data_IF_943994406252
#
_entry.id   IF_943994406252
#
_cell.length_a   1.000
_cell.length_b   1.000
_cell.length_c   1.000
_cell.angle_alpha   90.00
_cell.angle_beta   90.00
_cell.angle_gamma   90.00
#
_symmetry.space_group_name_H-M   'P 1'
#
loop_
_entity.id
_entity.type
_entity.pdbx_description
1 polymer ?
#
# COMPACT_ATOMS: atom_id res chain seq x y z
N UNK A 1 21.70 -25.76 1.59
CA UNK A 1 21.63 -25.36 0.03
C UNK A 1 20.18 -25.45 -0.70
N UNK A 2 20.06 -26.78 -0.72
CA UNK A 2 18.45 -27.16 -1.77
C UNK A 2 17.51 -27.13 -0.54
N UNK A 3 17.66 -27.10 0.91
CA UNK A 3 16.47 -26.77 1.81
C UNK A 3 16.26 -25.34 1.63
N UNK A 4 16.81 -24.20 1.77
CA UNK A 4 17.42 -22.68 1.59
C UNK A 4 16.49 -22.56 0.56
N UNK A 5 16.96 -23.25 -0.91
CA UNK A 5 16.21 -22.77 -2.23
C UNK A 5 14.84 -23.34 -2.17
N UNK A 6 14.25 -24.38 -1.04
CA UNK A 6 12.89 -24.45 -1.53
C UNK A 6 12.17 -23.85 -0.27
N UNK A 7 13.09 -23.03 0.61
CA UNK A 7 12.37 -21.93 1.44
C UNK A 7 12.04 -20.40 1.18
N UNK A 8 12.74 -20.17 -0.31
CA UNK A 8 13.15 -18.32 -0.64
C UNK A 8 11.70 -17.79 -0.46
N UNK A 9 10.42 -19.01 -0.69
CA UNK A 9 8.79 -18.26 -0.62
C UNK A 9 8.75 -17.57 0.76
N UNK A 10 9.11 -18.18 1.44
CA UNK A 10 8.96 -18.17 3.04
C UNK A 10 9.44 -16.99 3.48
N UNK A 11 9.65 -15.90 4.11
CA UNK A 11 10.55 -14.91 4.68
C UNK A 11 10.92 -15.91 6.40
N UNK A 12 10.62 -16.20 7.03
CA UNK A 12 10.45 -16.56 8.40
C UNK A 12 11.15 -18.34 8.24
N UNK A 13 10.75 -19.12 7.63
CA UNK A 13 11.93 -20.17 7.25
C UNK A 13 12.68 -20.15 6.28
N UNK A 14 13.21 -18.88 5.31
CA UNK A 14 14.09 -18.99 4.94
C UNK A 14 15.25 -18.01 5.77
N UNK A 15 14.42 -16.65 6.57
CA UNK A 15 15.37 -16.69 7.88
C UNK A 15 16.20 -17.16 8.55
N UNK A 16 14.96 -18.10 8.80
CA UNK A 16 15.41 -19.61 9.56
C UNK A 16 17.01 -20.52 9.15
N UNK A 17 16.47 -21.21 8.38
CA UNK A 17 17.09 -21.28 7.39
C UNK A 17 18.45 -21.12 7.20
N UNK A 18 18.27 -20.20 6.50
CA UNK A 18 19.90 -18.81 6.58
C UNK A 18 20.47 -18.78 7.49
N UNK A 19 19.74 -18.89 8.93
CA UNK A 19 21.03 -18.77 10.22
C UNK A 19 21.44 -19.77 10.44
N UNK A 20 20.97 -21.07 10.15
CA UNK A 20 21.58 -22.47 10.48
C UNK A 20 23.03 -22.63 9.17
N UNK A 21 22.70 -22.26 8.08
CA UNK A 21 23.51 -22.33 6.93
C UNK A 21 24.64 -21.06 7.59
N UNK A 22 24.33 -20.10 7.69
CA UNK A 22 25.33 -18.93 8.30
C UNK A 22 26.58 -19.16 9.13
N UNK A 23 25.82 -19.94 10.07
CA UNK A 23 26.77 -20.47 11.39
C UNK A 23 27.20 -21.93 10.48
N UNK A 24 26.77 -22.75 10.34
CA UNK A 24 27.69 -23.61 9.42
C UNK A 24 28.64 -23.35 8.73
N UNK A 25 28.21 -22.78 7.69
CA UNK A 25 29.54 -22.35 6.74
C UNK A 25 30.89 -21.58 7.62
N UNK A 26 30.40 -20.81 8.43
CA UNK A 26 31.30 -20.24 9.45
C UNK A 26 32.54 -21.15 10.12
N UNK A 27 31.66 -22.09 10.54
CA UNK A 27 32.46 -23.29 11.03
C UNK A 27 33.04 -23.85 9.84
N UNK A 28 32.43 -24.24 8.80
CA UNK A 28 33.08 -24.82 7.45
C UNK A 28 34.13 -24.13 7.01
N UNK A 29 34.43 -22.77 7.00
CA UNK A 29 35.16 -21.66 6.39
C UNK A 29 36.39 -21.60 7.72
N UNK A 30 36.08 -21.75 9.10
CA UNK A 30 37.20 -22.18 9.70
C UNK A 30 37.83 -22.96 10.18
N UNK A 31 36.99 -24.17 9.40
CA UNK A 31 37.57 -25.76 9.27
C UNK A 31 38.82 -25.57 8.40
N UNK A 32 37.73 -25.17 7.15
CA UNK A 32 38.92 -25.13 6.21
C UNK A 32 40.68 -24.41 6.37
N UNK A 33 39.84 -23.39 6.86
CA UNK A 33 41.60 -22.28 7.86
C UNK A 33 42.61 -23.50 8.77
N UNK A 34 41.50 -24.49 9.10
CA UNK A 34 42.63 -24.69 10.07
C UNK A 34 42.98 -26.48 10.56
N UNK A 35 42.44 -27.02 8.86
CA UNK A 35 43.16 -28.47 8.90
C UNK A 35 44.28 -28.19 7.86
N UNK A 36 44.99 -29.13 8.24
CA UNK A 36 46.49 -29.57 7.76
C UNK A 36 45.91 -30.56 6.86
N UNK A 37 47.05 -30.44 5.55
CA UNK A 37 46.62 -30.95 4.41
C UNK A 37 46.04 -32.66 4.60
N UNK A 38 46.20 -33.91 5.87
CA UNK A 38 45.94 -34.89 5.98
C UNK A 38 44.81 -35.44 6.02
N UNK A 39 43.93 -34.77 6.84
CA UNK A 39 42.52 -35.22 7.36
C UNK A 39 41.07 -34.76 6.86
N UNK A 40 42.07 -34.18 5.31
CA UNK A 40 40.25 -33.35 4.62
C UNK A 40 39.80 -34.53 3.90
N UNK A 41 39.50 -35.76 3.62
CA UNK A 41 39.25 -36.58 2.76
C UNK A 41 37.63 -36.52 2.57
N UNK A 42 36.51 -36.45 3.45
CA UNK A 42 35.54 -36.37 3.38
C UNK A 42 34.61 -35.36 3.05
N UNK A 43 35.37 -34.15 3.53
CA UNK A 43 35.19 -32.78 2.90
C UNK A 43 35.55 -32.45 1.26
N UNK A 44 36.59 -32.50 1.54
CA UNK A 44 37.32 -32.26 0.13
C UNK A 44 36.80 -32.68 -1.05
N UNK A 45 35.89 -33.82 -1.24
CA UNK A 45 34.85 -34.34 -2.25
C UNK A 45 33.79 -33.64 -2.43
N UNK A 46 33.52 -32.62 -1.99
CA UNK A 46 32.03 -32.02 -2.79
C UNK A 46 32.42 -30.67 -2.81
N UNK A 47 34.16 -29.81 -2.58
CA UNK A 47 33.74 -28.88 -3.18
C UNK A 47 35.49 -28.49 -3.53
N UNK A 48 35.65 -29.07 -4.84
CA UNK A 48 36.52 -28.49 -5.35
C UNK A 48 38.20 -27.84 -5.75
N UNK A 49 38.58 -27.35 -4.46
CA UNK A 49 38.94 -26.64 -4.06
C UNK A 49 39.36 -25.06 -4.17
N UNK A 50 37.80 -24.68 -4.66
CA UNK A 50 37.30 -23.17 -4.18
C UNK A 50 37.32 -23.38 -2.60
N UNK A 51 37.62 -21.84 -1.80
CA UNK A 51 36.91 -21.57 -1.00
C UNK A 51 35.63 -20.90 -0.92
N UNK A 52 34.54 -21.77 -1.40
CA UNK A 52 33.20 -21.27 -1.87
C UNK A 52 32.43 -21.20 -0.66
N UNK A 53 32.54 -21.51 0.32
CA UNK A 53 31.99 -21.28 1.88
C UNK A 53 32.65 -19.98 1.86
N UNK A 54 33.08 -19.52 1.87
CA UNK A 54 34.03 -18.05 2.88
C UNK A 54 33.19 -17.03 1.27
N UNK A 55 32.73 -17.45 -0.02
CA UNK A 55 32.41 -16.87 -1.02
C UNK A 55 31.04 -16.40 -0.87
N UNK A 56 30.28 -17.88 -0.46
CA UNK A 56 29.00 -17.75 0.07
C UNK A 56 28.91 -16.96 1.74
N UNK A 57 29.15 -17.26 2.38
CA UNK A 57 29.46 -16.00 3.55
C UNK A 57 29.53 -14.58 3.40
N UNK A 58 30.19 -13.90 2.50
CA UNK A 58 30.74 -12.77 1.92
C UNK A 58 28.86 -12.60 0.99
N UNK A 59 28.31 -13.25 1.16
CA UNK A 59 26.94 -13.05 0.26
C UNK A 59 25.62 -13.49 1.47
N UNK A 60 26.05 -13.52 2.86
CA UNK A 60 25.12 -14.22 3.79
C UNK A 60 24.21 -13.02 3.87
N UNK A 61 23.74 -12.16 3.64
CA UNK A 61 22.97 -11.01 3.61
C UNK A 61 21.97 -11.08 2.87
N UNK A 62 22.06 -12.25 1.71
CA UNK A 62 21.34 -12.58 0.74
C UNK A 62 20.14 -13.68 1.07
N UNK A 63 20.47 -14.70 2.05
CA UNK A 63 19.85 -15.34 2.66
C UNK A 63 18.53 -15.48 3.20
N UNK A 64 18.23 -14.26 3.93
CA UNK A 64 16.97 -14.12 4.02
C UNK A 64 15.93 -13.88 2.78
N UNK A 65 15.22 -13.78 2.46
CA UNK A 65 13.97 -13.36 1.93
C UNK A 65 14.10 -11.50 1.96
N UNK A 66 14.25 -10.95 0.96
CA UNK A 66 13.56 -9.14 1.01
C UNK A 66 12.10 -9.06 1.21
N UNK A 67 12.07 -8.03 1.62
CA UNK A 67 10.49 -7.84 1.36
C UNK A 67 10.86 -6.37 0.61
N UNK A 68 10.04 -5.76 -0.45
CA UNK A 68 10.75 -4.74 -1.27
C UNK A 68 9.20 -3.86 -1.64
N UNK A 69 9.46 -2.58 -0.84
CA UNK A 69 8.64 -1.71 -1.00
C UNK A 69 9.02 -0.11 -1.62
N UNK A 70 7.88 0.02 -2.30
CA UNK A 70 8.04 1.47 -2.78
C UNK A 70 6.84 2.24 -2.28
N UNK A 71 7.55 3.13 -1.66
CA UNK A 71 6.66 4.21 -0.91
C UNK A 71 6.67 5.63 -1.45
N UNK A 72 5.82 6.27 -1.55
CA UNK A 72 5.74 7.68 -2.26
C UNK A 72 3.86 8.01 -2.55
N UNK A 73 4.09 9.63 -2.45
CA UNK A 73 2.62 10.38 -1.86
C UNK A 73 1.69 9.97 -3.35
N UNK A 74 0.91 10.74 -3.24
CA UNK A 74 -0.25 10.71 -4.02
C UNK A 74 0.50 11.47 -5.19
N UNK A 75 1.13 12.26 -5.34
CA UNK A 75 1.21 13.23 -6.13
C UNK A 75 2.47 12.22 -7.52
N UNK A 76 3.42 11.32 -6.94
CA UNK A 76 3.78 9.79 -7.46
C UNK A 76 2.70 9.23 -8.05
N UNK A 77 2.29 8.63 -7.29
CA UNK A 77 1.32 7.38 -7.55
C UNK A 77 0.09 7.83 -8.83
N UNK A 78 -0.58 9.18 -8.45
CA UNK A 78 -1.42 9.62 -9.38
C UNK A 78 -1.18 10.01 -10.77
N UNK A 79 -0.05 11.05 -10.51
CA UNK A 79 0.27 11.61 -11.91
C UNK A 79 1.49 11.44 -11.96
N UNK A 80 2.78 11.79 -11.93
CA UNK A 80 4.20 11.96 -12.55
C UNK A 80 4.91 10.11 -12.80
N UNK A 81 4.58 9.52 -11.66
CA UNK A 81 5.06 7.54 -11.47
C UNK A 81 3.96 7.47 -12.02
N UNK A 82 2.79 7.59 -12.35
CA UNK A 82 1.91 6.32 -12.46
C UNK A 82 1.61 5.17 -13.62
N UNK A 83 2.72 5.79 -14.70
CA UNK A 83 2.98 5.19 -15.93
C UNK A 83 3.75 3.95 -15.68
N UNK A 84 5.21 4.26 -14.25
CA UNK A 84 5.68 3.22 -14.12
C UNK A 84 5.19 2.20 -13.04
N UNK A 85 4.20 2.77 -12.27
CA UNK A 85 3.29 1.97 -11.34
C UNK A 85 2.48 1.13 -11.46
N UNK A 86 1.62 1.49 -12.95
CA UNK A 86 1.21 0.42 -13.53
C UNK A 86 1.81 -0.74 -14.43
N UNK A 87 2.71 0.13 -15.14
CA UNK A 87 4.25 -1.43 -15.86
C UNK A 87 4.55 -2.29 -14.79
N UNK A 88 4.76 -1.67 -12.86
CA UNK A 88 5.67 -2.17 -11.99
C UNK A 88 3.84 -3.23 -11.63
N UNK A 89 2.73 -3.29 -11.88
CA UNK A 89 2.04 -4.15 -10.87
C UNK A 89 1.20 -4.48 -12.05
N UNK A 90 1.41 -4.22 -13.72
CA UNK A 90 1.23 -5.68 -14.10
C UNK A 90 2.25 -6.75 -14.22
N UNK A 91 3.32 -6.39 -14.04
CA UNK A 91 4.67 -7.11 -14.47
C UNK A 91 4.52 -8.93 -13.49
N UNK A 92 3.23 -8.90 -12.20
CA UNK A 92 3.69 -9.58 -11.53
C UNK A 92 4.50 -10.25 -10.91
N UNK A 93 5.45 -9.32 -10.80
CA UNK A 93 6.49 -9.77 -9.45
C UNK A 93 6.01 -8.99 -8.45
N UNK A 94 7.06 -9.70 -7.12
CA UNK A 94 6.50 -9.64 -6.03
C UNK A 94 6.94 -8.31 -5.10
N UNK A 95 6.17 -7.20 -5.25
CA UNK A 95 6.86 -6.05 -5.08
C UNK A 95 5.09 -5.55 -4.07
N UNK A 96 5.55 -5.09 -2.67
CA UNK A 96 4.63 -3.73 -2.32
C UNK A 96 4.83 -2.24 -2.71
N UNK A 97 3.31 -1.74 -2.83
CA UNK A 97 3.69 -0.43 -3.03
C UNK A 97 2.59 0.34 -1.71
N UNK A 98 3.24 1.22 -1.21
CA UNK A 98 2.53 1.93 0.02
C UNK A 98 2.45 3.41 -1.02
N UNK A 99 1.18 3.76 -0.82
CA UNK A 99 1.02 5.27 -1.66
C UNK A 99 0.26 6.18 -0.05
N UNK A 100 0.98 6.89 0.68
CA UNK A 100 0.48 7.92 1.42
C UNK A 100 -0.61 8.84 0.63
N UNK A 101 -2.06 8.69 0.97
CA UNK A 101 -2.60 9.58 0.10
C UNK A 101 -3.07 10.97 0.59
N UNK A 102 -2.38 11.96 0.69
CA UNK A 102 -2.31 13.79 1.33
C UNK A 102 -3.44 14.24 0.26
N UNK A 103 -3.86 13.74 -0.90
CA UNK A 103 -4.80 14.47 -1.50
C UNK A 103 -4.56 15.10 -2.26
N UNK A 104 -2.69 15.79 -2.20
CA UNK A 104 -2.37 16.98 -3.27
C UNK A 104 -0.71 16.98 -2.80
N UNK A 105 -0.34 17.67 -3.51
CA UNK A 105 1.45 17.61 -3.69
C UNK A 105 1.93 18.28 -2.32
N UNK A 106 1.90 17.89 -0.95
CA UNK A 106 2.31 17.99 0.11
C UNK A 106 3.26 18.63 0.71
N UNK A 107 4.42 18.18 -0.03
CA UNK A 107 5.58 19.26 0.20
C UNK A 107 6.23 20.12 -0.61
N UNK A 108 5.76 20.77 -1.37
CA UNK A 108 6.02 21.66 -2.77
C UNK A 108 4.75 22.93 -2.29
N UNK A 109 4.17 22.63 -1.22
CA UNK A 109 2.69 23.56 -0.92
C UNK A 109 1.34 23.39 -1.13
N UNK A 110 1.06 22.32 -1.31
CA UNK A 110 0.01 21.77 -1.18
C UNK A 110 -0.68 22.06 -2.63
N UNK A 111 -0.04 21.65 -3.72
CA UNK A 111 -0.57 21.30 -5.24
C UNK A 111 -1.72 20.72 -5.81
N UNK A 112 -2.66 21.07 -6.76
CA UNK A 112 -3.54 19.92 -6.74
C UNK A 112 -2.69 18.65 -7.33
N UNK A 113 -3.29 17.54 -6.96
CA UNK A 113 -3.09 16.11 -7.90
C UNK A 113 -4.22 15.26 -8.10
N UNK A 114 -4.09 14.28 -9.18
CA UNK A 114 -5.58 13.64 -9.54
C UNK A 114 -5.97 12.88 -8.48
N UNK A 115 -5.16 13.10 -7.52
CA UNK A 115 -5.99 12.41 -5.93
C UNK A 115 -6.56 12.77 -5.34
N UNK A 116 -6.66 14.58 -5.52
CA UNK A 116 -7.14 15.73 -4.73
C UNK A 116 -8.88 15.53 -5.32
N UNK A 117 -9.65 15.88 -4.44
CA UNK A 117 -10.99 15.65 -4.54
C UNK A 117 -11.64 16.39 -5.14
N UNK A 118 -13.02 16.22 -5.47
CA UNK A 118 -13.85 17.37 -6.17
C UNK A 118 -14.57 18.30 -5.25
N UNK A 119 -14.06 19.48 -5.51
CA UNK A 119 -14.65 20.99 -4.79
C UNK A 119 -13.33 21.32 -4.17
N UNK A 120 -12.39 20.65 -4.09
CA UNK A 120 -11.07 20.77 -2.97
C UNK A 120 -10.37 21.69 -3.66
N UNK A 121 -9.99 22.88 -2.70
CA UNK A 121 -9.07 24.46 -3.10
C UNK A 121 -8.21 23.47 -2.80
N UNK A 122 -6.95 24.15 -3.61
CA UNK A 122 -5.41 23.89 -3.43
C UNK A 122 -4.62 24.39 -4.16
N UNK A 123 -3.37 24.75 -4.79
CA UNK A 123 -2.46 25.20 -5.80
C UNK A 123 -3.03 24.68 -6.94
N UNK A 124 -3.24 25.60 -8.02
CA UNK A 124 -4.06 25.67 -9.24
C UNK A 124 -5.33 25.32 -9.37
N UNK A 125 -5.91 25.03 -7.86
CA UNK A 125 -7.45 24.91 -8.27
C UNK A 125 -8.07 26.19 -6.95
N UNK A 126 -7.91 27.62 -7.51
CA UNK A 126 -8.76 27.96 -6.75
C UNK A 126 -9.99 28.27 -6.23
N UNK A 127 -10.84 27.84 -7.29
CA UNK A 127 -12.22 27.64 -7.53
C UNK A 127 -12.66 26.16 -7.09
N UNK A 128 -12.05 25.41 -6.28
CA UNK A 128 -12.02 23.88 -6.44
C UNK A 128 -11.60 23.03 -7.32
N UNK A 129 -11.41 21.72 -7.37
CA UNK A 129 -11.13 21.05 -8.24
C UNK A 129 -12.36 20.91 -9.04
N UNK A 130 -12.49 20.75 -10.52
CA UNK A 130 -13.83 20.36 -11.04
C UNK A 130 -13.80 19.34 -11.29
N UNK A 131 -12.70 18.28 -11.25
CA UNK A 131 -12.66 16.59 -11.82
C UNK A 131 -13.16 15.91 -10.31
N UNK A 132 -13.68 14.67 -10.69
CA UNK A 132 -13.61 13.65 -9.51
C UNK A 132 -12.22 12.85 -9.41
N UNK A 133 -11.62 12.60 -7.85
CA UNK A 133 -10.48 11.90 -7.80
C UNK A 133 -10.35 10.45 -8.84
N UNK A 134 -9.35 10.38 -9.36
CA UNK A 134 -8.86 9.15 -9.72
C UNK A 134 -9.07 8.32 -8.72
N UNK A 135 -9.52 6.90 -9.13
CA UNK A 135 -9.91 5.91 -8.24
C UNK A 135 -8.63 5.04 -8.71
N UNK A 136 -7.31 5.14 -8.60
CA UNK A 136 -6.21 3.92 -8.66
C UNK A 136 -6.43 2.95 -8.45
N UNK A 137 -7.25 1.99 -7.05
CA UNK A 137 -7.30 1.06 -6.13
C UNK A 137 -8.19 0.21 -7.21
N UNK A 138 -9.40 0.89 -7.78
CA UNK A 138 -10.10 0.39 -8.92
C UNK A 138 -9.71 -0.03 -10.61
N UNK A 139 -8.16 1.05 -10.40
CA UNK A 139 -7.88 0.62 -11.95
C UNK A 139 -6.98 -0.49 -11.69
N UNK A 140 -6.52 -0.40 -10.67
CA UNK A 140 -5.36 -2.24 -10.16
C UNK A 140 -6.40 -3.00 -9.84
N UNK A 141 -7.64 -3.10 -9.26
CA UNK A 141 -8.43 -4.29 -9.36
C UNK A 141 -8.65 -4.67 -10.81
N UNK A 142 -8.77 -4.06 -11.52
CA UNK A 142 -8.80 -4.43 -13.23
C UNK A 142 -8.19 -5.61 -13.59
N UNK A 143 -6.94 -5.53 -12.83
CA UNK A 143 -5.79 -6.39 -13.60
C UNK A 143 -5.80 -8.24 -12.70
N UNK A 144 -7.09 -7.85 -12.10
CA UNK A 144 -7.74 -9.46 -11.15
C UNK A 144 -6.19 -10.31 -10.39
N UNK A 145 -4.91 -10.05 -10.41
CA UNK A 145 -4.16 -10.36 -10.09
C UNK A 145 -3.00 -9.40 -8.76
N UNK A 146 -3.67 -8.00 -8.93
CA UNK A 146 -2.78 -7.34 -8.32
C UNK A 146 -3.43 -7.47 -7.02
N UNK A 147 -3.00 -7.47 -5.47
CA UNK A 147 -3.76 -6.98 -3.83
C UNK A 147 -4.14 -6.13 -4.09
N UNK A 148 -4.96 -5.25 -3.46
CA UNK A 148 -5.31 -4.28 -3.61
C UNK A 148 -5.87 -3.95 -2.11
N UNK A 149 -5.39 -3.27 -1.28
CA UNK A 149 -5.87 -2.37 -0.14
C UNK A 149 -6.37 -0.75 -0.05
N UNK A 150 -7.38 -0.56 0.50
CA UNK A 150 -7.69 0.97 0.86
C UNK A 150 -7.84 1.14 2.47
N UNK A 151 -7.08 1.84 3.08
CA UNK A 151 -7.09 1.24 3.95
C UNK A 151 -6.93 3.43 4.74
N UNK A 152 -7.45 2.83 6.69
CA UNK A 152 -7.07 4.40 6.96
C UNK A 152 -7.02 4.09 8.40
N UNK A 153 -5.73 3.94 8.68
CA UNK A 153 -5.52 3.71 10.28
C UNK A 153 -6.03 4.17 11.55
N UNK A 154 -6.59 5.74 11.51
CA UNK A 154 -7.63 6.65 12.81
C UNK A 154 -9.23 5.93 12.49
N UNK A 155 -9.27 5.25 11.45
CA UNK A 155 -10.85 4.62 11.70
C UNK A 155 -10.67 3.24 11.69
N UNK A 156 -9.63 2.68 11.76
CA UNK A 156 -9.62 1.02 11.74
C UNK A 156 -8.13 0.92 11.72
N UNK A 157 -7.86 0.57 13.07
CA UNK A 157 -6.13 0.40 12.90
C UNK A 157 -5.81 -1.13 12.37
N UNK A 158 -7.13 -2.09 12.93
CA UNK A 158 -6.77 -3.63 12.99
C UNK A 158 -6.39 -4.18 11.19
N UNK A 159 -7.71 -3.20 10.69
CA UNK A 159 -7.76 -3.43 9.18
C UNK A 159 -6.20 -3.14 8.63
N UNK A 160 -5.94 -1.93 8.89
CA UNK A 160 -4.76 -1.71 8.58
C UNK A 160 -3.55 -2.06 8.95
N UNK A 161 -3.46 -2.64 9.85
CA UNK A 161 -2.38 -3.95 10.26
C UNK A 161 -2.42 -5.25 9.19
N UNK A 162 -3.98 -6.06 9.08
CA UNK A 162 -4.53 -6.80 8.12
C UNK A 162 -3.97 -6.57 6.61
N UNK A 163 -4.28 -5.29 6.30
CA UNK A 163 -3.86 -5.38 4.87
C UNK A 163 -2.51 -5.14 4.39
N UNK A 164 -1.77 -4.72 5.58
CA UNK A 164 -0.13 -4.59 5.80
C UNK A 164 0.53 -6.28 5.50
N UNK A 165 -0.10 -6.77 6.25
CA UNK A 165 0.07 -8.45 6.50
C UNK A 165 -0.32 -9.66 5.45
N UNK A 166 -1.30 -8.87 4.60
CA UNK A 166 -1.84 -9.75 3.85
C UNK A 166 -1.51 -9.17 2.11
N UNK A 167 -1.08 -7.76 1.88
CA UNK A 167 0.25 -7.08 0.93
C UNK A 167 1.63 -7.99 1.28
N UNK A 168 2.30 -8.10 2.31
CA UNK A 168 3.45 -8.52 2.23
C UNK A 168 3.23 -10.02 1.99
N UNK A 169 2.15 -10.87 2.44
CA UNK A 169 2.06 -12.56 2.29
C UNK A 169 2.45 -12.77 1.10
N UNK A 170 0.96 -11.26 -0.02
CA UNK A 170 1.02 -12.22 -0.91
C UNK A 170 2.49 -11.98 -2.14
N UNK A 171 1.83 -13.42 -2.76
CA UNK A 171 2.92 -13.74 -3.60
C UNK A 171 2.76 -13.06 -5.06
N UNK A 172 2.98 -11.73 -5.24
CA UNK A 172 3.01 -11.16 -6.25
C UNK A 172 2.62 -9.61 -6.01
N UNK A 173 2.19 -8.54 -7.25
CA UNK A 173 2.34 -7.12 -7.03
C UNK A 173 0.92 -7.18 -5.98
N UNK A 174 1.31 -5.98 -4.89
CA UNK A 174 0.48 -5.62 -4.05
C UNK A 174 0.64 -4.15 -3.87
N UNK A 175 -0.83 -3.43 -3.71
CA UNK A 175 -0.69 -1.91 -3.62
C UNK A 175 -1.73 -1.91 -2.04
N UNK A 176 -0.79 -0.74 -1.43
CA UNK A 176 -2.04 0.06 -0.33
C UNK A 176 -2.14 1.41 -0.26
N UNK A 177 -3.33 1.59 -0.16
CA UNK A 177 -3.10 3.46 -0.46
C UNK A 177 -4.28 3.49 0.98
N UNK A 178 -3.25 4.57 1.61
CA UNK A 178 -3.45 5.02 2.91
C UNK A 178 -4.18 6.20 3.24
N UNK A 179 -5.08 6.60 3.88
CA UNK A 179 -5.35 8.16 3.61
C UNK A 179 -4.39 8.58 4.78
N UNK A 180 -3.75 10.04 4.34
CA UNK A 180 -3.07 10.52 5.51
C UNK A 180 -3.65 12.24 5.49
N UNK A 181 -4.20 12.73 6.41
CA UNK A 181 -4.28 13.87 6.81
C UNK A 181 -3.58 14.89 6.22
N UNK A 182 -3.17 15.96 6.23
CA UNK A 182 -2.43 16.92 5.71
C UNK A 182 -2.25 18.24 6.25
N UNK A 183 -1.12 19.16 6.49
CA UNK A 183 -1.73 20.18 6.90
C UNK A 183 -1.95 21.17 5.94
N UNK A 184 -2.06 20.50 4.86
CA UNK A 184 -2.82 21.45 3.10
C UNK A 184 -3.92 21.21 3.64
N UNK A 185 -4.72 20.04 4.09
CA UNK A 185 -6.19 20.55 4.05
C UNK A 185 -6.57 21.41 5.56
N UNK A 186 -5.81 22.35 6.23
CA UNK A 186 -6.52 23.00 6.53
C UNK A 186 -7.72 22.34 8.09
N UNK A 187 -7.30 21.41 8.59
CA UNK A 187 -8.49 20.81 9.74
C UNK A 187 -8.26 21.77 10.92
N UNK A 188 -10.07 22.40 10.70
CA UNK A 188 -10.07 23.90 11.75
C UNK A 188 -10.05 23.46 13.34
N UNK A 189 -9.90 21.93 13.70
CA UNK A 189 -9.88 21.77 14.64
C UNK A 189 -8.15 21.21 15.24
N UNK A 190 -7.33 21.87 14.35
CA UNK A 190 -5.94 21.86 13.79
C UNK A 190 -5.03 19.67 13.84
N UNK A 191 -3.88 19.58 13.33
CA UNK A 191 -3.27 18.20 13.25
C UNK A 191 -3.51 17.64 14.29
N UNK A 192 -3.78 17.69 15.75
CA UNK A 192 -4.00 16.61 16.62
C UNK A 192 -5.29 16.04 16.56
N UNK A 193 -5.90 16.66 16.02
CA UNK A 193 -7.19 15.93 15.62
C UNK A 193 -7.30 14.78 14.08
N UNK A 194 -6.38 14.83 13.52
CA UNK A 194 -6.13 13.89 12.59
C UNK A 194 -7.09 12.32 12.39
N UNK A 195 -6.43 11.80 13.69
CA UNK A 195 -7.35 10.68 13.80
C UNK A 195 -8.42 10.29 14.20
N UNK A 196 -8.92 11.66 14.52
CA UNK A 196 -10.65 11.95 14.54
C UNK A 196 -10.88 12.09 12.87
N UNK A 197 -10.19 12.94 12.25
CA UNK A 197 -10.72 13.31 11.10
C UNK A 197 -10.70 11.84 10.11
N UNK A 198 -9.47 11.18 9.86
CA UNK A 198 -9.46 10.00 9.42
C UNK A 198 -10.83 8.91 9.77
N UNK A 199 -11.03 9.11 10.90
CA UNK A 199 -12.66 8.13 11.05
C UNK A 199 -13.77 8.57 10.51
N UNK A 200 -13.46 10.04 10.97
CA UNK A 200 -14.89 10.89 9.95
C UNK A 200 -15.20 10.97 8.34
N UNK A 201 -13.79 10.65 8.04
CA UNK A 201 -13.53 10.91 6.25
C UNK A 201 -14.27 9.22 6.04
N UNK A 202 -13.76 8.24 6.69
CA UNK A 202 -14.57 6.97 6.80
C UNK A 202 -16.21 6.74 6.84
N UNK A 203 -16.42 7.39 7.61
CA UNK A 203 -17.87 7.27 8.13
C UNK A 203 -18.80 7.93 7.24
N UNK A 204 -18.17 8.65 6.46
CA UNK A 204 -19.23 10.07 5.88
C UNK A 204 -18.81 8.80 4.30
N UNK A 205 -17.95 8.10 4.33
CA UNK A 205 -18.46 6.94 2.57
C UNK A 205 -16.92 7.82 1.87
N UNK A 206 -16.51 9.33 2.56
CA UNK A 206 -15.44 9.91 2.01
C UNK A 206 -14.34 8.83 1.21
N UNK A 207 -14.02 8.08 1.85
CA UNK A 207 -13.14 7.58 1.88
C UNK A 207 -13.08 5.84 2.38
N UNK A 208 -13.95 4.92 1.27
CA UNK A 208 -13.84 3.31 1.81
C UNK A 208 -12.76 2.60 2.19
N UNK A 209 -13.37 1.74 3.12
CA UNK A 209 -12.24 0.70 3.32
C UNK A 209 -12.43 -0.68 3.01
N UNK A 210 -11.43 -1.04 2.31
CA UNK A 210 -11.62 -2.21 1.24
C UNK A 210 -10.53 -3.41 0.85
N UNK A 211 -10.32 -4.48 1.14
CA UNK A 211 -9.41 -5.16 0.27
C UNK A 211 -9.65 -5.87 -0.43
N UNK A 212 -8.65 -6.23 -1.83
CA UNK A 212 -9.14 -7.12 -2.57
C UNK A 212 -7.47 -7.98 -2.85
N UNK A 213 -8.20 -9.49 -2.31
CA UNK A 213 -6.99 -10.68 -2.36
C UNK A 213 -7.35 -11.59 -3.68
N UNK A 214 -6.65 -11.36 -4.74
CA UNK A 214 -6.54 -12.00 -5.56
C UNK A 214 -6.17 -13.85 -4.80
N UNK A 215 -5.26 -13.87 -4.20
CA UNK A 215 -5.21 -15.39 -3.26
C UNK A 215 -5.93 -15.94 -2.36
N UNK A 216 -7.10 -14.90 -2.13
CA UNK A 216 -8.48 -15.57 -1.34
C UNK A 216 -8.94 -17.27 -1.70
N UNK A 217 -9.03 -17.56 -0.45
CA UNK A 217 -9.17 -19.04 -0.52
C UNK A 217 -10.79 -19.31 -1.02
N UNK A 218 -10.20 -20.64 -1.90
CA UNK A 218 -11.95 -21.00 -2.31
C UNK A 218 -13.11 -20.94 -1.54
N UNK A 219 -13.92 -20.27 -2.04
CA UNK A 219 -15.41 -19.90 -1.06
C UNK A 219 -15.08 -18.63 -0.37
N UNK A 220 -14.23 -18.19 -0.32
CA UNK A 220 -14.27 -16.75 0.18
C UNK A 220 -14.35 -15.75 -1.01
N UNK A 221 -14.88 -14.59 -0.47
CA UNK A 221 -15.00 -13.39 -1.86
C UNK A 221 -13.75 -12.86 -1.80
N UNK A 222 -13.02 -12.63 -2.65
CA UNK A 222 -11.71 -12.13 -2.92
C UNK A 222 -11.54 -10.34 -3.04
N UNK A 223 -12.46 -9.86 -3.18
CA UNK A 223 -12.98 -8.12 -2.16
C UNK A 223 -13.98 -8.63 -1.13
N UNK A 224 -13.82 -8.07 -0.13
CA UNK A 224 -14.02 -7.29 1.28
C UNK A 224 -14.33 -5.98 1.36
N UNK A 225 -15.24 -5.46 1.38
CA UNK A 225 -15.26 -4.19 2.10
C UNK A 225 -15.78 -3.75 3.61
N UNK A 226 -14.44 -3.22 4.26
CA UNK A 226 -14.41 -3.23 6.06
C UNK A 226 -14.70 -1.89 6.03
N UNK A 227 -15.45 -1.51 5.43
CA UNK A 227 -16.42 -0.33 6.18
C UNK A 227 -18.32 -0.23 6.30
N UNK A 228 -18.94 0.49 7.04
CA UNK A 228 -20.07 0.59 6.78
C UNK A 228 -20.62 1.76 6.04
N UNK A 229 -22.20 1.49 5.58
CA UNK A 229 -22.96 2.44 5.04
C UNK A 229 -22.56 3.75 5.21
N UNK A 230 -22.53 5.08 4.26
CA UNK A 230 -22.25 6.07 5.26
C UNK A 230 -22.78 7.13 5.67
N UNK A 231 -22.41 7.56 6.97
CA UNK A 231 -23.39 7.84 7.21
C UNK A 231 -23.72 9.82 6.92
N UNK A 232 -24.92 10.26 6.80
CA UNK A 232 -25.10 11.26 5.66
C UNK A 232 -24.57 12.65 6.48
N UNK A 233 -23.33 12.76 7.16
CA UNK A 233 -22.55 13.75 7.54
C UNK A 233 -21.43 14.43 6.74
N UNK A 234 -21.26 13.89 5.72
CA UNK A 234 -20.51 14.55 4.65
C UNK A 234 -20.54 15.79 4.60
N UNK A 235 -21.58 16.71 4.73
CA UNK A 235 -21.39 18.59 4.37
C UNK A 235 -20.47 18.89 5.74
N UNK A 236 -20.72 18.07 6.85
CA UNK A 236 -20.29 18.65 8.23
C UNK A 236 -18.58 17.97 8.03
N UNK A 237 -18.04 17.01 7.83
CA UNK A 237 -17.15 16.58 7.18
C UNK A 237 -16.26 17.51 6.44
N UNK A 238 -16.80 18.25 5.41
CA UNK A 238 -16.09 18.99 4.58
C UNK A 238 -16.38 20.19 5.21
N UNK A 239 -17.15 21.30 5.83
CA UNK A 239 -17.05 22.63 6.47
C UNK A 239 -15.69 22.39 7.59
N UNK A 240 -15.37 20.84 8.11
CA UNK A 240 -14.36 21.06 8.81
C UNK A 240 -13.13 21.51 8.48
N UNK A 241 -13.36 21.69 7.07
CA UNK A 241 -11.98 21.49 6.59
C UNK A 241 -11.55 22.60 6.02
N UNK A 242 -10.36 23.68 5.61
CA UNK A 242 -10.60 24.86 4.98
C UNK A 242 -10.08 24.55 3.71
N UNK A 243 -9.86 23.71 3.00
CA UNK A 243 -9.86 23.03 1.38
C UNK A 243 -11.20 23.48 1.07
N UNK A 244 -12.48 23.14 1.68
CA UNK A 244 -13.76 23.09 1.05
C UNK A 244 -14.12 24.34 1.78
N UNK A 245 -14.14 24.84 3.31
CA UNK A 245 -14.96 25.97 3.82
C UNK A 245 -14.56 27.26 3.27
N UNK A 246 -12.92 27.38 2.60
CA UNK A 246 -12.77 28.62 2.14
C UNK A 246 -13.54 28.70 0.39
N UNK A 247 -13.78 27.45 -0.09
CA UNK A 247 -14.99 27.81 -1.41
C UNK A 247 -16.03 28.28 -1.14
N UNK A 248 -16.73 27.51 -0.01
CA UNK A 248 -18.35 28.03 0.38
C UNK A 248 -18.52 29.34 0.94
N UNK A 249 -17.16 30.24 1.57
CA UNK A 249 -17.33 31.14 2.31
C UNK A 249 -17.20 32.28 0.87
N UNK A 250 -16.37 31.71 -0.05
CA UNK A 250 -15.75 33.15 -1.50
C UNK A 250 -16.75 32.71 -2.21
N UNK A 251 -17.29 31.27 -2.62
CA UNK A 251 -18.36 31.06 -3.63
C UNK A 251 -19.07 29.71 -3.64
N UNK A 252 -20.58 30.55 -2.82
CA UNK A 252 -21.38 29.40 -1.99
C UNK A 252 -22.05 28.65 -2.95
N UNK A 253 -22.48 29.41 -4.14
CA UNK A 253 -23.28 28.38 -5.43
C UNK A 253 -22.83 27.45 -5.65
N UNK A 254 -21.63 27.81 -6.27
CA UNK A 254 -20.34 26.50 -7.06
C UNK A 254 -20.07 25.39 -6.14
N UNK A 255 -20.05 26.11 -4.74
CA UNK A 255 -19.39 25.24 -3.03
C UNK A 255 -20.57 24.17 -3.34
N UNK A 256 -21.93 24.68 -3.40
CA UNK A 256 -22.93 23.74 -3.00
C UNK A 256 -23.67 22.75 -4.30
N UNK A 257 -22.91 23.37 -5.74
CA UNK A 257 -22.84 22.31 -6.54
C UNK A 257 -22.04 21.44 -6.33
N UNK A 258 -20.35 21.40 -6.34
CA UNK A 258 -19.84 20.65 -6.36
C UNK A 258 -19.76 19.92 -5.27
N UNK A 259 -19.77 20.54 -3.99
CA UNK A 259 -20.35 19.38 -2.64
C UNK A 259 -21.70 18.37 -3.45
N UNK A 260 -22.76 18.95 -3.95
CA UNK A 260 -23.76 17.96 -4.20
C UNK A 260 -23.22 16.33 -5.31
N UNK A 261 -22.38 17.16 -5.99
CA UNK A 261 -21.57 16.24 -7.05
C UNK A 261 -20.77 15.19 -6.34
N UNK A 262 -19.92 15.61 -5.94
CA UNK A 262 -19.29 14.78 -4.44
C UNK A 262 -20.32 14.16 -3.47
N UNK A 263 -20.92 14.29 -3.05
CA UNK A 263 -22.15 13.31 -2.34
C UNK A 263 -22.55 12.38 -3.55
N UNK A 264 -23.00 12.61 -4.56
CA UNK A 264 -23.65 11.86 -5.49
C UNK A 264 -21.64 10.60 -5.81
N UNK A 265 -21.12 11.27 -6.10
CA UNK A 265 -19.67 9.82 -6.48
C UNK A 265 -19.42 9.37 -5.09
N UNK A 266 -19.32 9.58 -3.76
CA UNK A 266 -19.90 9.14 -2.36
C UNK A 266 -20.20 7.84 -2.33
N UNK A 267 -22.03 8.20 -2.76
CA UNK A 267 -22.58 6.65 -3.00
C UNK A 267 -22.57 6.13 -3.76
N UNK A 268 -22.27 6.33 -5.18
CA UNK A 268 -21.40 5.57 -6.19
C UNK A 268 -20.94 4.74 -6.17
N UNK A 269 -19.65 5.80 -5.81
CA UNK A 269 -18.67 4.64 -5.44
C UNK A 269 -18.57 3.10 -4.84
N UNK A 270 -19.31 3.56 -3.30
CA UNK A 270 -20.37 2.50 -2.41
C UNK A 270 -20.89 1.45 -3.35
N UNK A 271 -21.66 2.02 -3.69
CA UNK A 271 -22.84 0.92 -4.78
C UNK A 271 -21.86 0.29 -5.84
N UNK A 272 -20.58 1.15 -6.38
CA UNK A 272 -20.36 0.42 -6.85
C UNK A 272 -19.16 -1.00 -6.80
N UNK A 273 -19.15 -0.33 -5.46
CA UNK A 273 -18.25 -1.43 -4.88
C UNK A 273 -18.87 -2.28 -4.46
N UNK A 274 -19.69 -2.39 -3.83
CA UNK A 274 -20.84 -3.45 -3.35
C UNK A 274 -21.18 -4.49 -4.54
N UNK A 275 -21.41 -3.63 -5.99
CA UNK A 275 -21.58 -4.44 -7.10
C UNK A 275 -20.77 -5.47 -7.96
N UNK A 276 -19.74 -4.90 -7.53
CA UNK A 276 -18.35 -5.77 -7.68
C UNK A 276 -18.03 -6.60 -6.61
N UNK A 277 -18.17 -6.41 -5.59
CA UNK A 277 -18.27 -7.74 -4.43
C UNK A 277 -19.25 -9.08 -5.26
N UNK A 278 -20.76 -8.74 -5.50
CA UNK A 278 -21.69 -9.42 -6.25
C UNK A 278 -20.98 -10.38 -7.85
N UNK A 279 -19.86 -9.57 -8.34
CA UNK A 279 -19.46 -9.97 -9.28
C UNK A 279 -18.87 -11.06 -8.78
N UNK A 280 -17.95 -10.86 -8.47
CA UNK A 280 -16.64 -12.13 -7.48
C UNK A 280 -17.19 -13.09 -6.60
N UNK A 281 -18.60 -12.80 -6.30
CA UNK A 281 -19.38 -14.18 -5.80
C UNK A 281 -19.44 -15.79 -6.87
N UNK A 282 -19.11 -16.58 -6.69
CA UNK A 282 -18.84 -18.10 -7.69
C UNK A 282 -19.00 -18.71 -6.29
#
# INVERSE_FOLDING_TARGET
LREWKGAMGDPDRSRAIGEVLRQRLAFDAQAARTRSASDAAPLKRVFDGSDYPSALLARADLFAKKSVWCIGGDGWAYDIGFGGLDEVLASKENINVLVLDTEGYSNTGGEMSKATQLGSVSGFTVNGKPTPKKNLGRMMMQYGYVYVAHVCLGADMQQTIDALREAEAYDGPSIVIALCPCISWGIREGMHAAVREQKRAVATGYWPLYRFNPAAPAGTDPLTIDCTVPDKTLPSFLSGQNRFASLAEREPELSALLQSELAKDVVRGHEELVRTVEVYKG
#
